data_IF_174519843284
#
_entry.id   IF_174519843284
#
_cell.length_a   1.000
_cell.length_b   1.000
_cell.length_c   1.000
_cell.angle_alpha   90.00
_cell.angle_beta   90.00
_cell.angle_gamma   90.00
#
_symmetry.space_group_name_H-M   'P 1'
#
loop_
_entity.id
_entity.type
_entity.pdbx_description
1 polymer ?
#
# COMPACT_ATOMS: atom_id res chain seq x y z
N UNK A 1 9.42 -6.77 -13.26
CA UNK A 1 10.46 -6.30 -12.03
C UNK A 1 9.80 -6.80 -10.68
N UNK A 2 10.46 -6.34 -9.52
CA UNK A 2 10.29 -6.74 -8.04
C UNK A 2 10.42 -5.98 -7.15
N UNK A 3 10.21 -4.66 -6.46
CA UNK A 3 10.44 -3.91 -6.02
C UNK A 3 9.53 -3.08 -4.63
N UNK A 4 9.88 -2.62 -3.57
CA UNK A 4 8.89 -2.34 -2.45
C UNK A 4 8.19 -1.01 -2.59
N UNK A 5 6.32 -1.45 -3.07
CA UNK A 5 5.69 -0.17 -3.01
C UNK A 5 4.29 -0.97 -2.77
N UNK A 6 3.95 0.41 -1.96
CA UNK A 6 2.56 0.10 -1.05
C UNK A 6 1.96 1.73 -1.01
N UNK A 7 1.09 1.45 -0.45
CA UNK A 7 0.13 2.93 -0.18
C UNK A 7 1.28 3.78 0.40
N UNK A 8 1.99 3.78 1.25
CA UNK A 8 2.89 4.61 2.24
C UNK A 8 4.59 4.40 1.30
N UNK A 9 4.36 3.80 0.60
CA UNK A 9 6.26 4.14 -0.37
C UNK A 9 5.48 3.90 -1.58
N UNK A 10 5.93 4.56 -2.16
CA UNK A 10 5.73 5.11 -3.67
C UNK A 10 6.80 5.90 -4.67
N UNK A 11 7.92 5.49 -4.43
CA UNK A 11 8.89 6.15 -5.31
C UNK A 11 9.28 5.82 -6.40
N UNK A 12 8.28 4.09 -6.83
CA UNK A 12 8.44 3.93 -7.93
C UNK A 12 6.99 3.80 -9.21
N UNK A 13 6.63 5.32 -8.61
CA UNK A 13 5.37 5.76 -9.51
C UNK A 13 5.85 5.74 -10.84
N UNK A 14 6.83 6.52 -11.12
CA UNK A 14 7.20 6.76 -12.70
C UNK A 14 7.98 5.43 -13.38
N UNK A 15 8.22 4.94 -12.35
CA UNK A 15 8.95 3.25 -12.80
C UNK A 15 8.04 2.11 -13.28
N UNK A 16 6.77 2.02 -12.67
CA UNK A 16 5.71 1.46 -12.65
C UNK A 16 5.27 1.65 -14.26
N UNK A 17 5.14 3.20 -14.80
CA UNK A 17 4.33 3.59 -15.66
C UNK A 17 5.19 3.35 -17.17
N UNK A 18 6.83 3.42 -16.70
CA UNK A 18 7.65 3.18 -17.81
C UNK A 18 7.94 1.74 -17.84
N UNK A 19 7.73 0.50 -17.13
CA UNK A 19 7.20 -0.72 -17.44
C UNK A 19 6.33 -1.16 -17.71
N UNK A 20 4.96 -0.70 -17.58
CA UNK A 20 3.61 -0.60 -18.34
C UNK A 20 3.67 -0.49 -19.56
N UNK A 21 4.36 0.64 -20.06
CA UNK A 21 4.72 1.13 -21.51
C UNK A 21 5.26 0.27 -22.36
N UNK A 22 5.97 -0.50 -21.60
CA UNK A 22 6.93 -1.28 -22.06
C UNK A 22 6.36 -2.91 -21.72
N UNK A 23 5.32 -2.91 -21.66
CA UNK A 23 4.34 -4.56 -21.09
C UNK A 23 5.34 -5.45 -19.96
N UNK A 24 6.13 -4.87 -19.11
CA UNK A 24 6.60 -5.41 -18.68
C UNK A 24 5.74 -5.61 -17.22
N UNK A 25 5.91 -6.52 -16.25
CA UNK A 25 5.20 -6.99 -15.22
C UNK A 25 5.83 -5.90 -13.63
N UNK A 26 5.33 -5.51 -13.06
CA UNK A 26 5.79 -4.64 -11.93
C UNK A 26 5.09 -5.76 -10.43
N UNK A 27 5.61 -6.37 -9.99
CA UNK A 27 5.46 -7.37 -8.75
C UNK A 27 6.01 -6.43 -7.09
N UNK A 28 4.92 -5.63 -6.49
CA UNK A 28 5.21 -5.21 -5.50
C UNK A 28 5.52 -6.35 -4.18
N UNK A 29 6.93 -6.50 -3.35
CA UNK A 29 6.81 -6.59 -2.03
C UNK A 29 6.34 -6.29 -1.25
N UNK A 30 5.97 -6.40 0.01
CA UNK A 30 5.39 -5.46 0.94
C UNK A 30 4.15 -4.94 0.58
N UNK A 31 3.15 -5.47 -0.21
CA UNK A 31 2.31 -4.27 -0.14
C UNK A 31 1.38 -3.43 0.67
N UNK A 32 1.06 -4.50 1.58
CA UNK A 32 0.20 -4.15 2.54
C UNK A 32 1.23 -3.60 3.96
N UNK A 33 2.43 -2.66 3.87
CA UNK A 33 3.19 -2.46 4.90
C UNK A 33 4.20 -3.76 5.11
N UNK A 34 5.48 -3.88 5.61
CA UNK A 34 5.85 -5.03 5.67
C UNK A 34 5.96 -5.74 7.77
N UNK A 35 6.57 -5.44 8.48
CA UNK A 35 6.67 -5.58 10.04
C UNK A 35 5.54 -4.79 10.20
N UNK A 36 5.51 -3.49 9.85
CA UNK A 36 4.31 -2.53 10.48
C UNK A 36 2.94 -2.56 9.55
N UNK A 37 1.71 -3.01 10.38
CA UNK A 37 1.25 -2.93 9.03
C UNK A 37 0.40 -1.44 8.80
N UNK A 38 -0.34 -1.32 7.36
CA UNK A 38 -0.51 0.23 6.75
C UNK A 38 -1.49 0.32 7.92
N UNK A 39 -1.61 1.99 8.67
CA UNK A 39 -2.51 1.77 9.47
C UNK A 39 -2.81 3.69 9.00
N UNK A 40 -4.21 3.76 8.28
CA UNK A 40 -4.50 4.71 8.11
C UNK A 40 -6.29 5.05 8.09
N UNK A 41 -6.76 6.40 8.74
CA UNK A 41 -8.17 6.22 9.23
C UNK A 41 -8.47 6.47 7.85
N UNK A 42 -8.25 6.99 6.73
CA UNK A 42 -8.73 7.33 5.24
C UNK A 42 -9.20 5.92 4.81
N UNK A 43 -7.99 5.32 5.16
CA UNK A 43 -8.38 3.62 4.14
C UNK A 43 -9.89 2.82 4.89
N UNK A 44 -9.63 3.00 6.31
CA UNK A 44 -10.38 2.68 7.45
C UNK A 44 -12.16 3.15 6.87
N UNK A 45 -12.10 4.21 6.69
CA UNK A 45 -13.42 5.35 5.89
C UNK A 45 -13.98 4.42 5.04
N UNK A 46 -12.69 4.30 3.68
CA UNK A 46 -13.54 3.96 2.63
C UNK A 46 -13.58 2.16 2.54
N UNK A 47 -13.04 1.83 3.61
CA UNK A 47 -13.37 0.10 3.66
C UNK A 47 -14.67 -0.15 4.39
N UNK A 48 -15.14 0.93 5.50
CA UNK A 48 -16.25 1.07 5.88
C UNK A 48 -18.00 1.20 4.72
N UNK A 49 -17.07 2.12 3.78
CA UNK A 49 -18.26 2.69 2.84
C UNK A 49 -18.54 1.19 1.59
N UNK A 50 -17.16 0.74 1.92
CA UNK A 50 -17.13 -0.34 0.76
C UNK A 50 -17.70 -1.65 1.60
N UNK A 51 -17.94 -1.40 2.79
CA UNK A 51 -18.49 -3.20 3.06
C UNK A 51 -17.00 -3.81 3.14
N UNK A 52 -16.27 -3.77 3.18
CA UNK A 52 -14.67 -4.64 2.96
C UNK A 52 -13.69 -4.50 3.99
N UNK A 53 -12.92 -5.19 3.93
CA UNK A 53 -11.65 -4.85 5.05
C UNK A 53 -10.68 -3.90 4.46
N UNK A 54 -9.89 -3.22 5.61
CA UNK A 54 -9.02 -1.91 4.87
C UNK A 54 -7.53 -2.87 4.16
N UNK A 55 -7.39 -4.41 4.45
CA UNK A 55 -6.46 -5.29 3.65
C UNK A 55 -7.11 -5.25 2.07
N UNK A 56 -8.29 -5.49 1.66
CA UNK A 56 -9.19 -5.83 0.55
C UNK A 56 -8.98 -4.77 0.12
N UNK A 57 -9.05 -3.51 0.70
CA UNK A 57 -9.15 -2.30 0.01
C UNK A 57 -8.02 -1.82 -0.74
N UNK A 58 -6.78 -2.00 0.08
CA UNK A 58 -5.41 -1.61 -0.10
C UNK A 58 -4.84 -2.58 -1.73
N UNK A 59 -5.15 -3.16 -1.06
CA UNK A 59 -4.68 -4.82 -2.25
C UNK A 59 -5.80 -4.06 -3.77
N UNK A 60 -7.06 -3.98 -3.50
CA UNK A 60 -7.93 -3.38 -4.78
C UNK A 60 -7.81 -2.25 -5.04
N UNK A 61 -7.27 -1.24 -4.25
CA UNK A 61 -6.04 0.28 -4.91
C UNK A 61 -5.14 -0.15 -5.70
N UNK A 62 -4.17 -1.09 -5.32
CA UNK A 62 -2.60 -1.07 -5.80
C UNK A 62 -3.19 -2.09 -7.02
N UNK A 63 -3.99 -3.00 -7.04
CA UNK A 63 -3.76 -3.74 -9.02
C UNK A 63 -4.36 -2.74 -9.61
N UNK A 64 -5.20 -1.47 -8.91
CA UNK A 64 -5.94 -0.44 -9.61
C UNK A 64 -4.72 0.96 -10.11
N UNK A 65 -3.40 0.79 -9.88
CA UNK A 65 -2.61 1.49 -9.91
C UNK A 65 -2.09 1.62 -11.31
N UNK A 66 -2.02 0.46 -12.04
CA UNK A 66 -1.67 0.32 -13.31
C UNK A 66 -2.05 -1.34 -13.61
N UNK A 67 -2.00 -1.52 -14.98
CA UNK A 67 -2.87 -3.08 -15.62
C UNK A 67 -1.15 -3.91 -15.36
N UNK A 68 0.01 -3.32 -15.54
CA UNK A 68 1.21 -4.50 -14.95
C UNK A 68 1.83 -4.58 -13.72
N UNK A 69 0.59 -4.19 -12.88
CA UNK A 69 0.82 -4.52 -11.22
C UNK A 69 0.30 -6.13 -10.92
N UNK A 70 1.42 -6.88 -10.77
CA UNK A 70 1.00 -8.19 -10.03
C UNK A 70 0.94 -8.65 -8.72
N UNK A 71 0.18 -8.74 -7.60
CA UNK A 71 0.37 -8.50 -6.50
C UNK A 71 0.54 -9.86 -5.78
N UNK A 72 2.03 -10.24 -5.04
CA UNK A 72 1.83 -11.54 -4.84
C UNK A 72 2.04 -11.45 -2.82
N UNK A 73 0.77 -10.99 -2.12
CA UNK A 73 0.03 -11.19 -0.67
C UNK A 73 0.35 -12.58 -0.61
N UNK A 74 1.51 -12.60 0.61
CA UNK A 74 1.85 -13.68 1.35
C UNK A 74 1.09 -14.06 2.58
N UNK A 75 0.28 -15.11 2.87
CA UNK A 75 -0.32 -15.04 4.52
C UNK A 75 -0.62 -16.96 4.44
N UNK A 76 -0.15 -16.73 5.82
CA UNK A 76 -0.44 -18.27 6.75
C UNK A 76 -2.08 -18.23 6.71
N UNK A 77 -2.76 -17.46 6.98
CA UNK A 77 -4.13 -17.29 7.98
C UNK A 77 -5.41 -17.66 6.18
N UNK A 78 -5.87 -18.05 6.37
CA UNK A 78 -7.23 -18.74 5.55
C UNK A 78 -8.00 -17.13 5.72
N UNK A 79 -7.96 -16.52 6.94
CA UNK A 79 -8.88 -15.61 6.74
C UNK A 79 -8.30 -14.48 6.04
N UNK A 80 -7.16 -14.28 6.05
CA UNK A 80 -6.50 -13.55 5.45
C UNK A 80 -6.37 -13.71 3.54
N UNK A 81 -6.04 -15.06 3.54
CA UNK A 81 -6.55 -15.78 2.36
C UNK A 81 -7.48 -15.02 1.54
N UNK A 82 -8.56 -15.07 1.86
CA UNK A 82 -10.05 -14.61 1.80
C UNK A 82 -10.05 -12.97 1.59
N UNK A 83 -9.29 -12.52 2.54
CA UNK A 83 -9.36 -10.98 2.10
C UNK A 83 -8.61 -10.70 1.21
N UNK A 84 -7.70 -11.26 0.66
CA UNK A 84 -6.49 -11.42 -0.69
C UNK A 84 -7.55 -11.23 -1.64
N UNK A 85 -8.45 -12.34 -2.25
CA UNK A 85 -8.82 -12.70 -3.04
C UNK A 85 -10.54 -11.44 -3.34
N UNK A 86 -10.53 -11.12 -1.87
CA UNK A 86 -11.73 -10.39 -1.68
C UNK A 86 -10.81 -9.03 -2.43
N UNK A 87 -9.83 -8.70 -2.13
CA UNK A 87 -8.92 -7.25 -2.59
C UNK A 87 -9.45 -6.98 -3.75
N UNK A 88 -8.76 -8.57 -4.56
CA UNK A 88 -8.36 -8.71 -6.17
C UNK A 88 -9.60 -8.67 -6.87
N UNK A 89 -11.07 -9.16 -6.44
CA UNK A 89 -12.25 -8.51 -6.92
C UNK A 89 -13.36 -7.64 -6.48
N UNK A 90 -12.67 -6.67 -5.71
CA UNK A 90 -13.53 -5.51 -4.91
C UNK A 90 -13.20 -4.21 -6.42
N UNK A 91 -14.57 -3.97 -6.14
CA UNK A 91 -15.40 -3.06 -7.38
C UNK A 91 -15.69 -1.97 -6.98
N UNK A 92 -15.11 -0.54 -7.44
CA UNK A 92 -15.92 0.37 -6.77
C UNK A 92 -16.72 0.88 -7.68
N UNK A 93 -18.06 1.62 -7.31
CA UNK A 93 -19.11 2.37 -8.45
C UNK A 93 -18.30 3.27 -9.33
N UNK A 94 -17.73 3.78 -8.60
CA UNK A 94 -16.34 5.52 -8.74
C UNK A 94 -15.24 5.17 -9.33
N UNK A 95 -14.94 5.46 -10.39
CA UNK A 95 -13.53 5.18 -11.05
C UNK A 95 -12.55 5.61 -10.32
N UNK A 96 -12.89 7.02 -9.71
CA UNK A 96 -11.64 7.95 -9.25
C UNK A 96 -11.61 6.89 -7.94
N UNK A 97 -10.45 6.36 -7.23
CA UNK A 97 -10.05 6.15 -6.05
C UNK A 97 -9.53 7.17 -5.33
N UNK A 98 -9.21 7.77 -4.08
CA UNK A 98 -8.60 8.27 -3.56
C UNK A 98 -7.14 8.45 -3.81
N UNK A 99 -6.58 9.34 -3.85
CA UNK A 99 -5.19 9.49 -4.38
C UNK A 99 -4.27 9.57 -2.80
N UNK A 100 -4.12 8.43 -2.49
CA UNK A 100 -3.43 8.04 -0.99
C UNK A 100 -1.89 8.78 -1.65
N UNK A 101 -1.78 9.33 -1.86
CA UNK A 101 -0.62 10.05 -2.13
C UNK A 101 0.38 10.51 -0.47
N UNK A 102 1.33 9.78 0.16
CA UNK A 102 1.85 9.75 1.06
C UNK A 102 1.74 10.31 2.74
N UNK A 103 0.21 10.52 2.84
CA UNK A 103 -0.19 11.28 4.19
C UNK A 103 -0.85 9.55 4.49
N UNK A 104 -0.45 8.61 4.35
CA UNK A 104 -0.81 7.44 5.06
C UNK A 104 0.37 7.55 6.22
N UNK A 105 1.67 8.32 6.22
CA UNK A 105 2.62 8.26 6.87
C UNK A 105 2.23 9.30 8.29
N UNK A 106 1.00 10.27 7.99
CA UNK A 106 0.89 11.41 8.39
C UNK A 106 -0.05 11.03 9.44
N UNK A 107 -1.15 10.26 10.04
CA UNK A 107 -2.07 9.92 10.63
C UNK A 107 -1.83 9.27 12.58
N UNK A 108 -0.78 10.10 13.25
CA UNK A 108 -0.57 9.33 14.36
C UNK A 108 -0.92 11.23 15.22
N UNK A 109 -2.20 11.28 16.15
CA UNK A 109 -2.18 12.09 17.42
C UNK A 109 -0.68 11.30 18.44
N UNK A 110 0.52 12.26 18.79
CA UNK A 110 0.85 12.17 20.34
C UNK A 110 2.07 11.33 20.30
N UNK A 111 3.16 11.00 18.79
CA UNK A 111 3.94 10.12 19.08
C UNK A 111 5.57 11.37 18.67
N UNK A 112 5.98 11.66 20.15
CA UNK A 112 7.26 12.63 20.01
C UNK A 112 8.47 11.65 19.65
N UNK A 113 9.10 11.81 18.11
CA UNK A 113 10.25 10.82 17.93
C UNK A 113 11.15 11.42 18.66
N UNK A 114 12.17 10.69 19.88
CA UNK A 114 13.31 11.41 20.26
C UNK A 114 13.81 10.80 19.21
N UNK A 115 14.62 12.19 19.22
CA UNK A 115 15.34 12.34 18.30
C UNK A 115 17.44 11.71 18.20
N UNK A 116 17.69 10.63 17.59
CA UNK A 116 18.71 9.86 17.43
C UNK A 116 19.81 11.39 17.28
N UNK A 117 20.34 11.49 18.32
CA UNK A 117 21.45 12.87 18.70
C UNK A 117 22.87 11.68 18.16
N UNK A 118 23.02 11.58 17.19
CA UNK A 118 24.88 11.49 16.96
C UNK A 118 25.38 12.47 17.91
N UNK A 119 25.92 12.01 18.96
CA UNK A 119 27.20 13.16 19.61
C UNK A 119 28.28 13.02 18.53
N UNK A 120 28.89 14.33 18.24
CA UNK A 120 30.03 14.81 17.50
C UNK A 120 31.23 14.21 18.81
N UNK A 121 32.40 13.33 18.29
CA UNK A 121 33.65 12.84 18.64
C UNK A 121 34.01 14.14 18.30
N UNK A 122 34.64 14.90 19.47
CA UNK A 122 35.60 16.38 19.22
C UNK A 122 37.10 15.77 18.60
N UNK A 123 37.50 16.24 18.36
CA UNK A 123 38.92 16.32 17.38
C UNK A 123 40.24 15.71 18.09
#
# INVERSE_FOLDING_TARGET
MQNMYNLAHRHDDDLIDHLAADGIAYVPFFPLGGFTPLQSEALSKVASRLEATPMSVALAWLLRRSPNVLLIPGTSSTAHLHENITGAGLSSPTRTWPNWTASAKRDRPGHRLVGSGREPVAP
#
